data_IF_869101525597
#
_entry.id   IF_869101525597
#
_cell.length_a   1.000
_cell.length_b   1.000
_cell.length_c   1.000
_cell.angle_alpha   90.00
_cell.angle_beta   90.00
_cell.angle_gamma   90.00
#
_symmetry.space_group_name_H-M   'P 1'
#
loop_
_entity.id
_entity.type
_entity.pdbx_description
1 polymer ?
#
# COMPACT_ATOMS: atom_id res chain seq x y z
N UNK A 1 17.97 -1.25 11.66
CA UNK A 1 17.03 -2.80 12.33
C UNK A 1 16.01 -1.94 11.68
N UNK A 2 15.21 -3.24 11.47
CA UNK A 2 13.50 -2.92 10.79
C UNK A 2 12.64 -2.82 11.80
N UNK A 3 11.80 -1.90 12.08
CA UNK A 3 11.07 -1.21 12.42
C UNK A 3 9.68 -2.69 12.76
N UNK A 4 9.65 -2.95 14.49
CA UNK A 4 8.97 -3.61 14.49
C UNK A 4 7.00 -3.86 15.23
N UNK A 5 6.36 -4.37 15.06
CA UNK A 5 4.85 -4.41 16.28
C UNK A 5 5.40 -4.08 17.44
N UNK A 6 6.32 -3.87 18.11
CA UNK A 6 6.79 -3.45 19.26
C UNK A 6 7.06 -1.79 19.52
N UNK A 7 7.67 -1.31 17.85
CA UNK A 7 8.25 0.01 18.03
C UNK A 7 6.74 0.51 17.60
N UNK A 8 6.11 -0.01 16.87
CA UNK A 8 4.78 1.32 16.67
C UNK A 8 4.44 1.32 18.41
N UNK A 9 3.85 -0.39 18.95
CA UNK A 9 3.30 0.11 20.24
C UNK A 9 4.00 0.94 21.24
N UNK A 10 5.32 1.08 20.86
CA UNK A 10 6.15 2.56 21.50
C UNK A 10 6.11 4.13 21.27
N UNK A 11 6.00 4.11 20.28
CA UNK A 11 5.53 4.78 19.05
C UNK A 11 3.93 5.95 19.98
N UNK A 12 3.38 5.14 20.09
CA UNK A 12 1.98 5.48 20.79
C UNK A 12 2.64 5.68 22.19
N UNK A 13 2.55 5.10 22.82
CA UNK A 13 3.27 5.31 24.37
C UNK A 13 4.10 6.61 24.52
N UNK A 14 4.77 7.23 23.36
CA UNK A 14 5.42 8.09 23.92
C UNK A 14 4.80 9.14 22.91
N UNK A 15 3.95 8.97 22.28
CA UNK A 15 3.21 10.14 21.39
C UNK A 15 3.95 10.18 20.33
N UNK A 16 4.63 9.43 20.00
CA UNK A 16 5.25 9.64 18.06
C UNK A 16 4.39 9.58 17.62
N UNK A 17 4.56 10.43 16.57
CA UNK A 17 2.92 10.23 15.19
C UNK A 17 3.86 9.17 14.31
N UNK A 18 3.00 8.03 14.01
CA UNK A 18 3.27 7.07 13.21
C UNK A 18 2.60 7.54 11.61
N UNK A 19 4.21 7.43 10.50
CA UNK A 19 3.63 8.40 9.22
C UNK A 19 3.44 6.60 8.80
N UNK A 20 2.51 6.24 8.33
CA UNK A 20 2.28 4.90 7.14
C UNK A 20 2.09 5.33 5.65
N UNK A 21 2.81 4.57 4.60
CA UNK A 21 2.22 4.82 3.33
C UNK A 21 2.03 3.86 2.42
N UNK A 22 1.48 3.79 1.23
CA UNK A 22 1.13 2.75 1.19
C UNK A 22 2.18 2.45 -0.42
N UNK A 23 3.27 1.59 -0.28
CA UNK A 23 3.90 1.01 -1.22
C UNK A 23 3.83 -0.14 -2.33
N UNK A 24 3.87 -0.29 -3.66
CA UNK A 24 3.48 -0.85 -4.57
C UNK A 24 4.53 -2.14 -5.43
N UNK A 25 5.82 -1.48 -5.66
CA UNK A 25 7.17 -1.61 -6.18
C UNK A 25 8.24 -1.24 -5.20
N UNK A 26 9.25 -1.88 -6.09
CA UNK A 26 10.90 -1.46 -5.57
C UNK A 26 10.53 -0.02 -5.61
N UNK A 27 10.50 0.39 -6.64
CA UNK A 27 10.54 2.11 -6.47
C UNK A 27 9.72 2.76 -5.74
N UNK A 28 8.39 2.81 -5.06
CA UNK A 28 8.02 3.19 -4.20
C UNK A 28 8.68 2.96 -2.83
N UNK A 29 8.47 1.73 -2.70
CA UNK A 29 9.32 1.31 -1.45
C UNK A 29 10.69 2.10 -0.87
N UNK A 30 11.38 2.28 -2.04
CA UNK A 30 12.73 2.16 -1.61
C UNK A 30 12.92 4.10 -1.09
N UNK A 31 12.02 4.75 -2.11
CA UNK A 31 11.70 6.29 -2.03
C UNK A 31 11.16 6.59 -0.53
N UNK A 32 10.05 5.59 -0.23
CA UNK A 32 8.95 5.55 0.56
C UNK A 32 9.87 5.41 1.97
N UNK A 33 10.89 4.61 2.15
CA UNK A 33 11.55 3.84 3.79
C UNK A 33 13.25 4.97 3.77
N UNK A 34 13.57 5.32 2.13
CA UNK A 34 14.28 6.74 2.60
C UNK A 34 13.85 8.07 3.08
N UNK A 35 12.73 8.03 2.71
CA UNK A 35 12.12 9.32 3.58
C UNK A 35 11.70 9.25 4.58
N UNK A 36 11.92 8.12 5.23
CA UNK A 36 12.01 7.97 6.73
C UNK A 36 10.30 7.31 7.43
N UNK A 37 9.50 6.89 6.31
CA UNK A 37 8.67 6.02 6.55
C UNK A 37 8.68 4.86 7.31
N UNK A 38 8.35 5.01 8.55
CA UNK A 38 8.47 3.76 9.15
C UNK A 38 7.57 2.51 9.03
N UNK A 39 6.70 2.62 8.14
CA UNK A 39 5.35 1.43 7.75
C UNK A 39 4.77 1.73 6.79
N UNK A 40 5.26 0.85 5.94
CA UNK A 40 4.51 0.57 4.14
C UNK A 40 3.29 -0.48 4.13
N UNK A 41 2.30 -0.36 3.48
CA UNK A 41 1.46 -0.64 3.21
C UNK A 41 1.39 -0.90 2.12
N UNK A 42 1.87 -2.51 1.83
CA UNK A 42 1.01 -3.05 0.34
C UNK A 42 -0.61 -3.44 0.40
N UNK A 43 -1.53 -2.25 0.06
CA UNK A 43 -2.78 -2.52 0.08
C UNK A 43 -3.12 -2.74 -1.03
N UNK A 44 -4.66 -3.11 -1.01
CA UNK A 44 -5.32 -3.80 -2.37
C UNK A 44 -5.96 -2.47 -3.01
N UNK A 45 -5.80 -1.32 -2.57
CA UNK A 45 -5.81 -0.11 -3.57
C UNK A 45 -4.50 -0.19 -4.50
N UNK A 46 -3.92 -1.18 -4.56
CA UNK A 46 -3.16 -1.74 -5.96
C UNK A 46 -4.04 -1.37 -7.09
N UNK A 47 -5.09 -2.74 -6.93
CA UNK A 47 -6.12 -3.09 -8.13
C UNK A 47 -6.21 -1.56 -8.81
N UNK A 48 -6.54 0.02 -7.94
CA UNK A 48 -7.29 1.19 -8.24
C UNK A 48 -6.07 1.62 -8.96
N UNK A 49 -4.74 2.14 -8.18
CA UNK A 49 -3.72 3.06 -8.61
C UNK A 49 -2.93 1.96 -9.45
N UNK A 50 -2.54 0.57 -9.78
CA UNK A 50 -1.71 0.36 -10.26
C UNK A 50 -2.12 -0.57 -11.33
N UNK A 51 -3.47 -1.40 -11.19
CA UNK A 51 -4.24 -2.20 -12.11
C UNK A 51 -4.94 -1.27 -12.96
N UNK A 52 -5.43 -0.53 -12.80
CA UNK A 52 -6.66 0.30 -13.02
C UNK A 52 -8.09 -0.24 -13.28
N UNK A 53 -7.79 -0.72 -11.92
CA UNK A 53 -9.54 -1.29 -11.81
C UNK A 53 -10.60 0.09 -11.61
N UNK A 54 -11.79 -0.12 -10.87
CA UNK A 54 -12.62 0.72 -10.50
C UNK A 54 -12.74 0.44 -8.90
N UNK A 55 -12.29 -0.75 -8.65
CA UNK A 55 -12.81 -1.14 -7.05
C UNK A 55 -11.74 -2.21 -7.05
N UNK A 56 -11.03 -1.86 -5.70
CA UNK A 56 -10.43 -3.18 -4.80
C UNK A 56 -10.66 -4.43 -5.29
N UNK A 57 -12.18 -4.50 -5.32
CA UNK A 57 -12.73 -6.09 -5.12
C UNK A 57 -11.81 -7.26 -6.16
N UNK A 58 -11.14 -6.83 -7.33
CA UNK A 58 -10.70 -7.77 -8.48
C UNK A 58 -9.87 -8.25 -7.99
N UNK A 59 -8.46 -7.34 -7.08
CA UNK A 59 -7.48 -8.08 -6.66
C UNK A 59 -7.14 -9.39 -6.02
N UNK A 60 -6.86 -9.69 -6.32
CA UNK A 60 -6.43 -11.47 -6.31
C UNK A 60 -5.55 -11.36 -5.11
N UNK A 61 -5.17 -12.55 -4.25
CA UNK A 61 -4.23 -12.59 -3.88
C UNK A 61 -2.74 -12.78 -4.40
N UNK A 62 -3.06 -13.25 -5.38
CA UNK A 62 -1.41 -13.60 -6.30
C UNK A 62 -0.86 -12.04 -6.95
N UNK A 63 -2.04 -11.10 -7.04
CA UNK A 63 -1.35 -9.75 -7.15
C UNK A 63 -0.86 -9.00 -6.08
N UNK A 64 -1.07 -9.41 -4.80
CA UNK A 64 -1.06 -9.08 -3.25
C UNK A 64 0.39 -9.74 -3.14
N UNK A 65 0.37 -10.91 -3.33
CA UNK A 65 1.80 -11.81 -3.33
C UNK A 65 2.60 -10.52 -4.37
N UNK A 66 2.55 -10.59 -5.37
CA UNK A 66 3.98 -10.57 -6.71
C UNK A 66 4.11 -8.58 -5.99
N UNK A 67 3.21 -8.19 -5.91
CA UNK A 67 3.44 -6.51 -5.24
C UNK A 67 4.35 -6.26 -3.76
N UNK A 68 3.93 -7.57 -2.76
CA UNK A 68 4.26 -7.44 -1.46
C UNK A 68 5.98 -8.14 -1.76
N UNK A 69 5.74 -8.88 -2.75
CA UNK A 69 7.16 -9.60 -2.72
C UNK A 69 8.45 -8.31 -3.45
N UNK A 70 8.09 -7.63 -4.36
CA UNK A 70 8.49 -6.72 -5.29
C UNK A 70 9.08 -5.30 -3.92
N UNK A 71 8.30 -5.46 -3.31
CA UNK A 71 8.69 -4.10 -1.96
C UNK A 71 9.72 -4.85 -0.83
N UNK A 72 8.77 -5.88 -1.00
CA UNK A 72 10.03 -6.57 0.21
C UNK A 72 11.52 -6.87 -0.03
N UNK A 73 11.78 -7.05 -1.61
CA UNK A 73 13.27 -7.51 -1.82
C UNK A 73 13.82 -6.37 -1.94
N UNK A 74 13.48 -4.82 -1.48
CA UNK A 74 14.38 -3.67 -1.22
C UNK A 74 14.18 -3.22 -0.36
N UNK A 75 13.18 -3.11 0.75
CA UNK A 75 12.62 -2.43 2.10
C UNK A 75 13.94 -3.56 3.38
N UNK A 76 14.27 -2.73 4.06
CA UNK A 76 15.21 -3.12 4.84
C UNK A 76 14.81 -2.36 6.25
N UNK A 77 14.15 -1.37 6.26
CA UNK A 77 13.84 -0.65 7.58
C UNK A 77 12.42 -0.28 7.70
N UNK A 78 11.73 -0.45 7.12
CA UNK A 78 10.07 -0.05 7.53
C UNK A 78 9.50 -1.55 7.65
N UNK A 79 8.78 -1.22 8.64
CA UNK A 79 7.61 -2.72 9.06
C UNK A 79 6.62 -2.59 7.78
N UNK A 80 6.58 -3.89 6.90
CA UNK A 80 5.75 -4.03 5.77
C UNK A 80 4.36 -5.00 6.03
N UNK A 81 3.20 -4.66 6.07
CA UNK A 81 1.74 -4.75 6.53
C UNK A 81 1.83 -5.36 4.94
N UNK A 82 0.53 -6.11 4.63
CA UNK A 82 0.04 -6.85 3.29
C UNK A 82 -1.44 -6.63 3.28
N UNK A 83 -2.18 -6.00 2.76
CA UNK A 83 -3.89 -6.28 2.70
C UNK A 83 -4.06 -8.26 2.43
N UNK A 84 -4.67 -8.55 3.26
CA UNK A 84 -5.79 -9.63 2.49
C UNK A 84 -7.19 -9.15 1.92
N UNK A 85 -6.67 -9.58 0.29
CA UNK A 85 -7.98 -9.21 -0.49
C UNK A 85 -8.98 -9.96 -0.40
N UNK A 86 -10.02 -9.19 -0.73
CA UNK A 86 -11.66 -9.30 -0.60
C UNK A 86 -11.51 -10.81 -0.87
N UNK A 87 -12.80 -11.00 0.23
CA UNK A 87 -12.78 -13.20 0.59
C UNK A 87 -12.00 -14.09 0.71
N UNK A 88 -10.36 -13.13 0.95
CA UNK A 88 -9.93 -14.30 1.03
C UNK A 88 -8.94 -14.63 2.77
N UNK A 89 -10.34 -13.96 3.34
CA UNK A 89 -10.32 -14.48 4.52
C UNK A 89 -12.07 -14.42 5.46
N UNK A 90 -12.25 -14.88 4.32
CA UNK A 90 -13.90 -15.20 5.17
C UNK A 90 -14.19 -16.40 5.77
N UNK A 91 -13.25 -16.95 6.17
CA UNK A 91 -13.82 -18.45 7.02
C UNK A 91 -12.09 -18.16 7.38
N UNK A 92 -11.76 -19.02 8.46
CA UNK A 92 -10.30 -18.80 9.68
C UNK A 92 -9.32 -19.72 8.83
N UNK A 93 -9.95 -20.78 7.81
CA UNK A 93 -9.19 -21.60 7.23
C UNK A 93 -8.31 -20.93 5.92
N UNK A 94 -8.99 -19.73 5.38
CA UNK A 94 -8.64 -18.66 4.41
C UNK A 94 -7.80 -17.98 4.67
N UNK A 95 -7.96 -17.65 6.22
CA UNK A 95 -7.41 -16.03 6.47
C UNK A 95 -6.08 -16.92 6.78
N UNK A 96 -6.11 -17.74 7.17
CA UNK A 96 -4.45 -18.83 7.73
C UNK A 96 -4.02 -19.36 6.44
N UNK A 97 -4.16 -19.32 5.33
CA UNK A 97 -4.22 -19.76 4.02
C UNK A 97 -3.71 -18.92 3.61
N UNK A 98 -4.26 -17.70 3.41
CA UNK A 98 -3.76 -16.10 2.62
C UNK A 98 -2.44 -15.78 3.38
N UNK A 99 -3.21 -15.69 4.98
CA UNK A 99 -1.57 -14.25 5.53
C UNK A 99 -0.19 -15.49 5.22
N UNK A 100 -0.63 -17.46 5.32
CA UNK A 100 0.78 -18.05 5.49
C UNK A 100 1.86 -17.71 3.35
N UNK A 101 0.52 -17.94 2.84
CA UNK A 101 1.01 -17.25 1.30
C UNK A 101 1.92 -15.67 1.75
N UNK A 102 1.38 -14.70 2.06
CA UNK A 102 2.25 -13.27 1.81
C UNK A 102 3.33 -14.30 2.63
N UNK A 103 3.11 -14.28 3.95
CA UNK A 103 4.34 -13.97 5.19
C UNK A 103 5.21 -15.14 4.35
N UNK A 104 4.68 -15.93 3.78
CA UNK A 104 6.45 -17.12 3.11
C UNK A 104 6.83 -16.77 1.70
N UNK A 105 5.88 -16.49 0.73
CA UNK A 105 6.15 -15.74 -0.54
C UNK A 105 6.84 -14.58 -0.33
N UNK A 106 6.17 -13.77 0.21
CA UNK A 106 6.46 -12.58 -0.15
C UNK A 106 7.15 -11.73 1.38
N UNK A 107 7.39 -12.63 2.12
CA UNK A 107 8.38 -12.15 3.65
C UNK A 107 7.81 -10.86 4.29
N UNK A 108 6.29 -10.35 4.16
CA UNK A 108 5.90 -9.42 4.66
C UNK A 108 5.71 -9.58 6.22
N UNK A 109 5.87 -8.81 7.14
CA UNK A 109 5.87 -9.03 8.60
C UNK A 109 4.35 -8.68 9.18
N UNK A 110 3.34 -8.42 8.83
CA UNK A 110 2.14 -8.33 9.05
C UNK A 110 1.22 -8.48 8.15
N UNK A 111 -0.31 -8.80 8.64
CA UNK A 111 -1.62 -9.03 7.39
C UNK A 111 -2.50 -7.33 8.02
N UNK A 112 -3.51 -6.81 7.02
CA UNK A 112 -4.70 -6.31 7.58
C UNK A 112 -5.65 -6.79 6.91
N UNK A 113 -6.41 -6.80 7.79
CA UNK A 113 -7.94 -7.23 7.33
C UNK A 113 -8.85 -6.27 7.93
N UNK A 114 -10.20 -5.99 7.41
CA UNK A 114 -11.23 -5.28 6.66
C UNK A 114 -12.24 -5.71 7.69
N UNK A 115 -12.91 -5.07 8.34
CA UNK A 115 -14.08 -6.01 9.44
C UNK A 115 -14.40 -5.62 10.97
N UNK A 116 -14.87 -5.51 11.72
CA UNK A 116 -15.54 -5.61 13.21
C UNK A 116 -15.03 -6.93 14.02
N UNK A 117 -16.30 -6.70 14.53
CA UNK A 117 -16.60 -8.02 16.05
C UNK A 117 -16.63 -9.63 14.72
N UNK A 118 -17.66 -9.47 13.66
CA UNK A 118 -17.34 -10.66 13.06
C UNK A 118 -16.20 -11.20 12.86
N UNK A 119 -14.89 -10.70 12.49
CA UNK A 119 -14.15 -11.25 11.86
C UNK A 119 -12.80 -11.70 13.01
N UNK A 120 -13.18 -10.94 14.19
CA UNK A 120 -12.53 -11.48 15.46
C UNK A 120 -11.62 -12.91 15.70
N UNK A 121 -12.77 -14.07 15.17
CA UNK A 121 -12.25 -15.54 14.92
C UNK A 121 -11.07 -15.30 14.04
N UNK A 122 -11.25 -14.77 12.81
CA UNK A 122 -10.11 -14.74 11.96
C UNK A 122 -8.91 -14.08 12.69
N UNK A 123 -8.89 -13.16 13.39
CA UNK A 123 -7.74 -12.54 14.27
C UNK A 123 -6.93 -13.46 14.98
N UNK A 124 -8.17 -13.31 16.22
CA UNK A 124 -7.44 -14.55 17.33
C UNK A 124 -6.39 -15.75 16.57
N UNK A 125 -7.27 -16.45 15.77
CA UNK A 125 -6.29 -17.61 14.83
C UNK A 125 -5.24 -17.24 14.56
N UNK A 126 -5.56 -16.04 13.55
CA UNK A 126 -3.60 -16.08 13.53
C UNK A 126 -3.25 -15.04 14.06
N UNK A 127 -3.36 -14.58 15.07
CA UNK A 127 -2.53 -14.22 16.27
C UNK A 127 -2.05 -15.30 16.93
N UNK A 128 -2.74 -16.49 17.75
CA UNK A 128 -2.46 -17.55 18.01
C UNK A 128 -1.34 -18.72 16.94
N UNK A 129 -1.15 -18.54 15.75
CA UNK A 129 -0.43 -18.60 14.99
C UNK A 129 1.03 -17.99 14.97
N UNK A 130 0.91 -16.91 15.74
CA UNK A 130 2.04 -15.88 15.29
C UNK A 130 1.73 -14.97 14.56
N UNK A 131 1.13 -14.67 13.73
CA UNK A 131 0.52 -13.51 12.82
C UNK A 131 0.57 -12.29 13.04
N UNK A 132 1.60 -10.93 12.99
CA UNK A 132 0.77 -9.99 13.49
C UNK A 132 -0.40 -9.30 12.58
N UNK A 133 -1.61 -8.86 12.99
CA UNK A 133 -2.71 -8.28 12.15
C UNK A 133 -3.09 -6.84 13.17
N UNK A 134 -3.29 -6.21 11.75
CA UNK A 134 -3.59 -4.90 11.48
C UNK A 134 -5.37 -4.71 11.36
N UNK A 135 -5.74 -4.35 12.08
CA UNK A 135 -7.35 -3.97 11.97
C UNK A 135 -7.50 -3.06 10.75
N UNK A 136 -8.75 -2.59 10.41
CA UNK A 136 -9.38 -2.04 9.54
C UNK A 136 -10.96 -1.69 9.29
N UNK A 137 -11.78 -0.33 9.95
CA UNK A 137 -12.69 -0.27 10.52
C UNK A 137 -13.17 1.38 9.96
N UNK A 138 -14.22 1.17 10.14
CA UNK A 138 -14.84 2.92 9.05
C UNK A 138 -15.54 2.38 7.94
N UNK A 139 -15.19 3.32 6.65
CA UNK A 139 -14.91 2.67 5.29
C UNK A 139 -14.37 1.29 5.27
N UNK A 140 -14.81 0.81 4.65
CA UNK A 140 -14.05 -0.65 4.20
C UNK A 140 -14.34 -1.06 3.13
N UNK A 141 -13.56 -0.57 1.78
CA UNK A 141 -13.68 -0.81 0.37
C UNK A 141 -14.15 -1.77 -0.08
N UNK A 142 -13.63 -2.97 0.79
CA UNK A 142 -14.08 -4.11 0.34
C UNK A 142 -15.25 -4.49 0.28
N UNK A 143 -16.08 -3.68 1.09
CA UNK A 143 -17.53 -3.62 2.10
C UNK A 143 -18.18 -2.68 1.34
N UNK A 144 -17.49 -2.12 -0.02
CA UNK A 144 -18.13 -0.88 -0.79
C UNK A 144 -19.84 -0.63 -0.98
N UNK A 145 -19.73 -2.47 -1.79
CA UNK A 145 -21.52 -2.38 -2.42
C UNK A 145 -22.85 -2.30 -1.00
N UNK A 146 -21.86 -2.98 0.22
CA UNK A 146 -22.79 -3.21 1.16
C UNK A 146 -22.94 -1.63 2.17
N UNK A 147 -22.34 -0.96 2.31
CA UNK A 147 -22.09 0.02 3.33
C UNK A 147 -21.31 1.42 2.23
N UNK A 148 -21.70 1.84 1.08
CA UNK A 148 -21.33 2.47 0.44
C UNK A 148 -20.16 2.95 0.74
N UNK A 149 -19.76 4.36 -0.24
CA UNK A 149 -18.63 5.36 -0.24
C UNK A 149 -18.57 6.73 0.08
N UNK A 150 -18.77 6.22 1.50
CA UNK A 150 -19.34 7.64 2.01
C UNK A 150 -18.67 7.57 3.78
N UNK A 151 -18.51 8.77 4.77
CA UNK A 151 -18.57 8.92 5.48
C UNK A 151 -19.07 8.02 6.80
N UNK A 152 -18.66 7.31 7.76
CA UNK A 152 -19.08 6.09 8.01
C UNK A 152 -19.20 6.30 9.97
N UNK A 153 -20.17 6.26 10.45
CA UNK A 153 -20.21 5.93 11.94
C UNK A 153 -20.29 7.18 12.52
N UNK A 154 -21.68 7.98 11.77
CA UNK A 154 -22.05 9.48 11.85
C UNK A 154 -23.34 9.88 13.14
N UNK A 155 -24.01 8.33 13.14
CA UNK A 155 -24.90 8.50 14.53
C UNK A 155 -24.59 7.76 15.44
N UNK A 156 -25.01 7.78 16.52
CA UNK A 156 -24.11 7.47 17.74
C UNK A 156 -24.58 5.51 18.37
N UNK A 157 -25.44 5.16 17.46
CA UNK A 157 -25.67 3.90 17.49
C UNK A 157 -24.10 2.95 16.52
N UNK A 158 -24.13 3.53 15.75
CA UNK A 158 -23.03 3.48 14.60
C UNK A 158 -21.60 3.79 14.83
N UNK A 159 -21.46 4.86 16.10
CA UNK A 159 -20.36 5.23 16.86
C UNK A 159 -20.06 4.64 17.83
N UNK A 160 -20.98 3.43 18.44
CA UNK A 160 -20.83 3.43 19.73
C UNK A 160 -20.54 1.70 18.75
N UNK A 161 -21.22 1.52 17.84
CA UNK A 161 -20.51 -0.15 17.59
C UNK A 161 -19.31 0.19 16.70
N UNK A 162 -18.72 1.11 16.60
CA UNK A 162 -17.74 1.42 16.02
C UNK A 162 -16.50 1.04 16.64
N UNK A 163 -16.35 1.99 18.11
CA UNK A 163 -16.09 1.62 19.74
C UNK A 163 -15.75 0.32 19.94
N UNK A 164 -16.83 -0.33 19.71
CA UNK A 164 -17.03 -1.93 20.03
C UNK A 164 -16.49 -2.56 19.38
N UNK A 165 -16.41 -2.44 18.13
CA UNK A 165 -15.52 -3.32 17.26
C UNK A 165 -14.00 -2.97 17.60
N UNK A 166 -13.38 -1.80 17.84
CA UNK A 166 -11.88 -1.52 17.92
C UNK A 166 -11.68 -1.96 19.13
N UNK A 167 -12.42 -2.09 20.09
CA UNK A 167 -12.39 -2.96 21.45
C UNK A 167 -12.38 -4.25 21.53
N UNK A 168 -12.83 -4.72 20.17
CA UNK A 168 -13.09 -6.34 19.95
C UNK A 168 -12.02 -6.66 19.21
N UNK A 169 -11.33 -5.97 18.29
CA UNK A 169 -10.05 -6.30 17.23
C UNK A 169 -8.81 -6.40 18.53
N UNK A 170 -8.60 -5.35 19.38
CA UNK A 170 -7.86 -5.28 19.94
C UNK A 170 -7.65 -6.39 20.98
N UNK A 171 -9.06 -6.78 21.64
CA UNK A 171 -9.11 -8.02 22.67
C UNK A 171 -8.75 -9.32 21.88
N UNK A 172 -9.22 -9.42 20.02
CA UNK A 172 -8.83 -10.44 19.09
C UNK A 172 -7.04 -10.62 19.16
N UNK A 173 -6.53 -9.64 19.69
CA UNK A 173 -4.52 -9.35 19.58
C UNK A 173 -4.48 -8.46 18.22
N UNK A 174 -5.14 -8.06 17.49
CA UNK A 174 -4.77 -7.04 16.72
C UNK A 174 -4.03 -6.05 17.44
N UNK A 175 -2.69 -5.68 16.55
CA UNK A 175 -1.32 -5.03 17.24
C UNK A 175 -1.93 -3.58 16.34
N UNK A 176 -2.83 -3.20 15.66
CA UNK A 176 -2.84 -2.04 15.18
C UNK A 176 -3.73 -1.66 14.67
N UNK A 177 -5.00 -0.31 14.18
CA UNK A 177 -6.16 -0.63 13.61
C UNK A 177 -5.84 0.74 12.77
N UNK A 178 -6.46 0.80 11.82
CA UNK A 178 -6.82 1.43 10.19
C UNK A 178 -8.63 2.05 10.80
N UNK A 179 -8.40 3.42 11.15
CA UNK A 179 -9.86 4.46 11.14
C UNK A 179 -10.01 5.27 9.53
N UNK A 180 -10.80 4.56 8.92
CA UNK A 180 -10.98 5.22 7.38
C UNK A 180 -12.07 5.98 7.46
N UNK A 181 -12.43 7.31 6.73
CA UNK A 181 -13.08 8.36 6.84
C UNK A 181 -14.18 8.02 7.85
N UNK A 182 -14.07 8.12 8.94
CA UNK A 182 -14.90 8.70 10.00
C UNK A 182 -14.79 10.10 10.45
N UNK A 183 -15.70 10.55 11.31
CA UNK A 183 -16.29 11.53 12.65
C UNK A 183 -14.82 11.83 12.97
N UNK A 184 -13.77 12.82 12.90
CA UNK A 184 -12.17 13.10 13.81
C UNK A 184 -12.56 13.21 15.28
N UNK A 185 -13.45 13.60 16.26
CA UNK A 185 -13.77 12.92 17.54
C UNK A 185 -14.52 12.23 17.53
N UNK A 186 -14.60 10.92 17.06
CA UNK A 186 -14.90 9.66 16.81
C UNK A 186 -13.65 9.10 17.30
N UNK A 187 -12.65 8.98 15.88
CA UNK A 187 -11.69 8.51 15.57
C UNK A 187 -10.93 8.79 17.35
N UNK A 188 -10.25 10.16 17.36
CA UNK A 188 -9.74 11.04 18.36
C UNK A 188 -10.18 9.67 19.69
N UNK A 189 -11.71 9.79 20.20
CA UNK A 189 -12.30 8.82 20.94
C UNK A 189 -11.88 7.43 20.59
N UNK A 190 -11.65 6.71 19.95
CA UNK A 190 -11.21 5.32 19.54
C UNK A 190 -10.30 5.17 19.75
N UNK A 191 -8.91 6.13 19.35
CA UNK A 191 -7.34 5.69 19.90
C UNK A 191 -7.15 6.57 21.43
N UNK A 192 -8.15 6.85 22.26
CA UNK A 192 -7.28 6.97 23.39
C UNK A 192 -8.43 6.16 24.40
N UNK A 193 -9.21 4.98 23.81
CA UNK A 193 -9.77 4.13 24.03
C UNK A 193 -9.09 2.77 24.05
N UNK A 194 -8.28 2.36 22.81
CA UNK A 194 -7.51 1.03 22.61
C UNK A 194 -6.19 1.46 23.03
N UNK A 195 -5.49 0.60 23.71
CA UNK A 195 -4.05 0.39 24.19
C UNK A 195 -3.08 0.54 22.35
N UNK A 196 -3.65 0.22 21.92
CA UNK A 196 -2.85 -0.72 20.34
C UNK A 196 -2.67 0.71 19.48
N UNK A 197 -2.04 1.02 18.32
CA UNK A 197 -1.94 2.26 17.38
C UNK A 197 -3.24 2.25 16.67
N UNK A 198 -3.46 3.39 16.18
CA UNK A 198 -4.47 4.02 15.31
C UNK A 198 -4.14 4.48 14.66
N UNK A 199 -4.22 4.05 13.32
CA UNK A 199 -3.69 4.65 12.01
C UNK A 199 -5.34 5.69 10.81
N UNK A 200 -4.89 6.72 11.24
CA UNK A 200 -5.97 7.50 10.28
C UNK A 200 -5.96 7.78 8.72
N UNK A 201 -7.14 7.55 8.17
CA UNK A 201 -7.16 8.05 6.70
C UNK A 201 -8.65 8.37 6.87
N UNK A 202 -8.72 9.87 6.22
CA UNK A 202 -10.13 10.58 6.55
C UNK A 202 -10.60 10.44 7.73
N UNK A 203 -9.73 10.07 8.88
CA UNK A 203 -10.16 10.14 10.27
C UNK A 203 -9.77 11.48 11.25
N UNK A 204 -9.48 12.35 10.42
CA UNK A 204 -8.86 13.31 11.56
C UNK A 204 -7.37 13.63 12.18
N UNK A 205 -6.67 14.39 12.59
CA UNK A 205 -5.77 14.47 13.06
C UNK A 205 -5.72 13.85 14.66
N UNK A 206 -6.98 13.55 15.28
CA UNK A 206 -6.77 12.73 16.79
C UNK A 206 -6.62 11.11 16.62
N UNK A 207 -5.49 10.59 15.84
CA UNK A 207 -5.31 9.48 15.73
C UNK A 207 -3.75 8.99 15.87
N UNK A 208 -2.95 8.17 16.14
CA UNK A 208 -1.95 7.63 16.63
C UNK A 208 -1.01 8.45 15.26
N UNK A 209 -1.82 8.06 13.83
CA UNK A 209 -0.83 7.97 12.45
C UNK A 209 -1.76 7.92 11.66
N UNK A 210 -1.11 8.25 10.22
CA UNK A 210 -2.12 8.78 8.95
C UNK A 210 -1.15 7.78 8.30
N UNK A 211 -1.90 6.84 6.98
CA UNK A 211 -1.75 6.38 6.01
C UNK A 211 -2.45 7.34 5.10
N UNK A 212 -1.80 7.16 4.17
CA UNK A 212 -1.90 7.94 2.40
C UNK A 212 -1.88 6.60 1.19
N UNK A 213 -2.31 7.01 0.42
CA UNK A 213 -2.39 6.85 -0.70
C UNK A 213 -0.57 6.98 -1.30
N UNK A 214 0.25 6.45 -1.95
CA UNK A 214 1.83 6.93 -2.76
C UNK A 214 1.26 7.78 -3.83
N UNK A 215 0.25 6.98 -4.84
CA UNK A 215 -0.32 7.93 -6.46
C UNK A 215 -1.01 9.37 -5.59
N UNK A 216 -1.97 9.21 -4.47
CA UNK A 216 -2.44 10.34 -4.01
C UNK A 216 -1.85 11.86 -3.66
N UNK A 217 -0.51 11.22 -2.85
CA UNK A 217 0.19 12.51 -2.31
C UNK A 217 1.13 12.65 -3.20
N UNK A 218 1.19 12.18 -4.49
CA UNK A 218 2.47 12.48 -5.16
C UNK A 218 1.84 12.94 -6.68
N UNK A 219 0.41 12.77 -6.37
CA UNK A 219 -0.68 13.74 -8.03
C UNK A 219 0.03 12.63 -9.03
N UNK A 220 -0.01 11.14 -8.92
CA UNK A 220 -0.11 10.40 -9.91
C UNK A 220 -1.00 10.07 -11.07
N UNK A 221 -1.91 10.97 -10.24
CA UNK A 221 -3.57 10.18 -11.29
C UNK A 221 -3.79 11.57 -11.97
N UNK A 222 -4.83 11.37 -12.86
CA UNK A 222 -5.27 12.53 -13.31
C UNK A 222 -6.77 12.93 -12.56
N UNK A 223 -6.94 14.39 -12.07
CA UNK A 223 -8.51 14.68 -11.65
C UNK A 223 -8.35 15.15 -9.67
N UNK A 224 -9.01 15.05 -9.27
CA UNK A 224 -9.15 15.24 -7.94
C UNK A 224 -8.99 14.29 -6.95
N UNK A 225 -7.78 14.75 -6.29
CA UNK A 225 -7.75 13.27 -5.11
C UNK A 225 -8.88 13.28 -4.04
N UNK A 226 -9.23 12.17 -3.73
CA UNK A 226 -10.04 11.94 -2.35
C UNK A 226 -9.98 12.95 -1.27
N UNK A 227 -11.34 13.59 -0.98
CA UNK A 227 -11.25 14.82 0.32
C UNK A 227 -10.07 15.02 1.32
N UNK A 228 -9.74 13.38 1.39
CA UNK A 228 -8.79 13.02 2.59
C UNK A 228 -7.04 13.16 2.36
N UNK A 229 -7.09 13.09 1.32
CA UNK A 229 -5.61 13.15 0.59
C UNK A 229 -5.43 14.34 0.23
N UNK A 230 -3.68 14.83 0.50
CA UNK A 230 -3.56 16.42 0.55
C UNK A 230 -2.22 16.04 -0.88
N UNK A 231 -2.05 16.27 -1.59
CA UNK A 231 -1.30 16.26 -3.00
C UNK A 231 -0.17 17.15 -2.25
N UNK A 232 1.21 16.70 -1.99
CA UNK A 232 2.53 17.25 -1.73
C UNK A 232 3.18 17.74 -2.97
N UNK A 233 2.95 16.86 -3.80
CA UNK A 233 3.79 16.96 -5.02
C UNK A 233 2.81 16.68 -6.57
N UNK A 234 3.31 17.30 -7.79
CA UNK A 234 2.84 17.06 -8.67
C UNK A 234 3.81 15.78 -9.83
N UNK A 235 3.82 14.89 -8.99
CA UNK A 235 4.98 13.97 -9.82
C UNK A 235 4.85 13.41 -10.75
N UNK A 236 3.18 13.61 -11.38
CA UNK A 236 2.41 13.27 -12.48
C UNK A 236 2.82 14.04 -13.61
N UNK A 237 2.48 15.52 -13.74
CA UNK A 237 3.07 16.18 -14.46
C UNK A 237 5.12 16.64 -14.81
N UNK A 238 5.55 16.03 -13.58
CA UNK A 238 6.88 15.94 -14.32
C UNK A 238 7.29 14.71 -15.38
N UNK A 239 6.46 14.00 -14.82
CA UNK A 239 7.20 12.37 -15.81
C UNK A 239 6.36 13.03 -16.68
N UNK A 240 5.24 13.49 -16.84
CA UNK A 240 4.73 13.45 -18.36
C UNK A 240 5.59 14.31 -19.49
N UNK A 241 6.16 15.35 -18.88
CA UNK A 241 7.01 16.53 -18.97
C UNK A 241 8.33 15.66 -19.86
N UNK A 242 9.28 14.97 -18.75
CA UNK A 242 10.19 13.99 -19.22
C UNK A 242 9.81 13.16 -20.69
N UNK A 243 8.53 12.44 -20.69
CA UNK A 243 8.65 11.62 -21.50
C UNK A 243 8.35 12.65 -22.93
N UNK A 244 7.31 13.49 -22.84
CA UNK A 244 7.64 14.24 -23.68
C UNK A 244 8.98 14.89 -23.92
N UNK A 245 10.03 15.35 -23.64
CA UNK A 245 11.04 16.27 -23.93
C UNK A 245 11.79 14.90 -24.47
N UNK A 246 11.86 13.37 -23.59
CA UNK A 246 12.50 12.21 -24.25
C UNK A 246 11.97 11.84 -25.79
N UNK A 247 10.37 11.88 -26.01
CA UNK A 247 10.02 11.71 -27.29
C UNK A 247 10.15 12.70 -28.55
N UNK A 248 10.77 14.32 -28.07
CA UNK A 248 11.24 14.93 -28.70
C UNK A 248 12.09 14.66 -29.07
N UNK A 249 13.32 14.17 -28.68
CA UNK A 249 14.53 14.29 -29.32
C UNK A 249 14.77 12.94 -29.50
N UNK A 250 13.97 11.80 -29.48
CA UNK A 250 14.15 10.89 -30.56
C UNK A 250 13.72 11.17 -32.00
N UNK A 251 12.91 11.89 -32.15
CA UNK A 251 11.86 12.80 -33.68
C UNK A 251 12.74 13.03 -34.12
N UNK A 252 13.52 14.56 -33.54
CA UNK A 252 14.36 15.15 -33.63
C UNK A 252 15.85 14.42 -34.35
N UNK A 253 16.25 13.40 -33.37
CA UNK A 253 17.23 12.88 -33.88
C UNK A 253 18.57 13.48 -32.69
N UNK A 254 18.30 13.90 -31.91
CA UNK A 254 18.97 14.70 -30.63
C UNK A 254 19.27 13.33 -29.85
N UNK A 255 18.71 12.55 -29.66
CA UNK A 255 18.87 11.23 -28.79
C UNK A 255 18.68 9.94 -29.83
N UNK A 256 19.43 8.95 -29.66
CA UNK A 256 20.58 8.86 -28.94
C UNK A 256 21.84 9.69 -29.76
N UNK A 257 23.08 10.08 -28.52
CA UNK A 257 23.81 10.54 -29.30
C UNK A 257 25.27 9.85 -28.96
N UNK A 258 26.49 9.95 -29.30
CA UNK A 258 27.48 9.17 -29.34
C UNK A 258 27.86 8.52 -27.80
N UNK A 259 27.74 9.21 -26.74
CA UNK A 259 27.27 8.62 -25.11
C UNK A 259 26.84 7.61 -25.39
N UNK A 260 25.47 7.63 -25.66
CA UNK A 260 24.53 6.24 -25.57
C UNK A 260 24.72 4.85 -26.73
N UNK A 261 26.06 5.39 -27.49
CA UNK A 261 26.00 4.32 -28.54
C UNK A 261 27.18 3.24 -28.33
N UNK A 262 27.31 2.63 -29.12
CA UNK A 262 28.33 1.55 -29.30
C UNK A 262 29.06 2.19 -30.73
N UNK A 263 30.51 1.96 -30.54
CA UNK A 263 31.23 1.66 -31.99
C UNK A 263 31.46 0.44 -32.86
N UNK A 264 31.71 0.26 -34.03
CA UNK A 264 32.42 -0.35 -34.43
C UNK A 264 33.97 -0.48 -35.52
N UNK A 265 33.93 -1.68 -35.41
CA UNK A 265 35.43 -1.43 -36.39
C UNK A 265 34.84 -1.52 -38.09
N UNK A 266 35.56 -0.42 -38.47
CA UNK A 266 34.78 -0.15 -40.03
C UNK A 266 34.89 -0.96 -40.94
N UNK A 267 36.41 -1.98 -40.39
CA UNK A 267 36.82 -2.72 -41.52
C UNK A 267 35.89 -4.36 -41.10
N UNK A 268 35.16 -4.47 -39.95
CA UNK A 268 34.39 -5.61 -39.51
C UNK A 268 32.95 -5.37 -40.22
N UNK A 269 32.95 -4.19 -40.02
CA UNK A 269 31.22 -3.52 -40.93
C UNK A 269 31.40 -3.94 -42.11
N UNK A 270 32.29 -3.62 -42.72
CA UNK A 270 32.59 -3.59 -44.16
C UNK A 270 32.91 -5.07 -44.85
N UNK A 271 33.32 -5.62 -44.38
CA UNK A 271 33.47 -7.35 -44.29
C UNK A 271 32.35 -7.85 -43.93
N UNK A 272 31.16 -7.89 -42.99
CA UNK A 272 30.18 -8.34 -42.40
C UNK A 272 29.20 -8.05 -44.04
N UNK A 273 29.16 -6.80 -44.45
CA UNK A 273 28.48 -6.12 -45.20
C UNK A 273 28.45 -6.72 -46.39
N UNK A 274 29.98 -7.01 -47.33
CA UNK A 274 30.19 -7.82 -48.25
C UNK A 274 29.81 -9.31 -48.40
N UNK A 275 29.61 -9.71 -46.84
CA UNK A 275 29.87 -11.06 -46.62
C UNK A 275 28.09 -11.46 -47.41
N UNK A 276 27.02 -10.60 -47.41
CA UNK A 276 26.06 -10.66 -47.48
C UNK A 276 25.44 -10.58 -49.04
N UNK A 277 26.40 -9.92 -49.99
CA UNK A 277 25.96 -9.72 -51.27
C UNK A 277 26.85 -11.46 -51.71
N UNK A 278 27.53 -11.90 -51.31
CA UNK A 278 27.64 -13.47 -52.13
C UNK A 278 27.10 -14.54 -51.57
N UNK A 279 26.06 -14.51 -50.65
CA UNK A 279 24.48 -15.22 -51.16
C UNK A 279 23.54 -15.52 -52.11
N UNK A 280 23.66 -14.76 -52.54
CA UNK A 280 22.78 -14.73 -54.28
C UNK A 280 22.87 -15.38 -55.05
N UNK A 281 24.00 -16.23 -55.33
CA UNK A 281 24.35 -17.00 -56.58
C UNK A 281 24.11 -18.41 -56.38
#
# INVERSE_FOLDING_TARGET
MRVTVADMQKMKRNGERIAMITAYDCSSALIAERAGAPVLLVGDSLGMVMLGHSTTLPVTLEDMERHAAAVMRVSQKALVVADLPFLSYATIEDAVSSARRLMQSSGVQAVKLEGGKSITPQIRRLVDCGVPVMGHLGLTPQSQHQIGLRVQARRANEARQLIEDALALEAAGAFALVLEVVPAPLAAAVSEKVGIPVIGIGAGAGCDGQVQVWHDILGLFEGRPPRHAKRFADIGAAMEQAVRAYAEDVRSGAFPTDAQSSTMDPDELTAAIASLDHKDH
#
